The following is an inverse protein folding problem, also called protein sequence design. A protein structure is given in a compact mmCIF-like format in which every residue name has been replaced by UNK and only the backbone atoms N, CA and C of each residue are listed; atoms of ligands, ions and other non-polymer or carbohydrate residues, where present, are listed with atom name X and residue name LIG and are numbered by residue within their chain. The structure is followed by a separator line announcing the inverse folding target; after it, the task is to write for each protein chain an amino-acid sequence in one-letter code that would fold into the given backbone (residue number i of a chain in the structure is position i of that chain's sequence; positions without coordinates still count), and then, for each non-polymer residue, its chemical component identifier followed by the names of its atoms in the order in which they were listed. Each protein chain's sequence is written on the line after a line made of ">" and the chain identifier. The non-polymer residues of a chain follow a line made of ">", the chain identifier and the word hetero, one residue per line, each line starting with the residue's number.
data_IF_920171073813
#
_entry.id   IF_920171073813
#
_cell.length_a   1.000
_cell.length_b   1.000
_cell.length_c   1.000
_cell.angle_alpha   90.00
_cell.angle_beta   90.00
_cell.angle_gamma   90.00
#
_symmetry.space_group_name_H-M   'P 1'
#
loop_
_entity.id
_entity.type
_entity.pdbx_description
1 polymer ?
#
# COMPACT_ATOMS: atom_id res chain seq x y z
N UNK A 1 -20.49 -8.30 -4.53
CA UNK A 1 -19.60 -9.34 -4.65
C UNK A 1 -18.83 -9.32 -3.77
N UNK A 2 -19.22 -10.22 -2.50
CA UNK A 2 -18.31 -9.98 -1.23
C UNK A 2 -17.49 -10.72 -1.59
N UNK A 3 -16.15 -9.86 -1.24
CA UNK A 3 -14.73 -10.17 -0.90
C UNK A 3 -14.45 -10.27 0.09
N UNK A 4 -14.96 -11.47 1.24
CA UNK A 4 -14.11 -11.66 2.25
C UNK A 4 -12.94 -11.91 2.26
N UNK A 5 -11.99 -11.40 2.30
CA UNK A 5 -10.47 -11.70 2.52
C UNK A 5 -10.55 -11.79 3.88
N UNK A 6 -11.01 -13.14 4.01
CA UNK A 6 -10.36 -13.95 5.36
C UNK A 6 -10.71 -12.76 6.62
N UNK A 7 -11.88 -12.38 7.45
CA UNK A 7 -11.86 -11.95 9.07
C UNK A 7 -10.57 -12.96 9.57
N UNK A 8 -10.07 -14.38 9.13
CA UNK A 8 -9.16 -14.97 9.84
C UNK A 8 -7.66 -14.36 10.25
N UNK A 9 -7.67 -13.16 9.25
CA UNK A 9 -6.35 -12.36 9.57
C UNK A 9 -6.14 -11.26 10.60
N UNK A 10 -7.38 -10.62 10.41
CA UNK A 10 -7.44 -9.76 11.29
C UNK A 10 -7.65 -10.05 12.92
N UNK A 11 -7.82 -10.64 12.96
CA UNK A 11 -7.79 -11.04 14.44
C UNK A 11 -6.20 -11.87 15.29
N UNK A 12 -5.64 -11.86 14.43
CA UNK A 12 -4.64 -12.24 14.94
C UNK A 12 -2.86 -10.89 14.80
N UNK A 13 -3.41 -9.69 14.49
CA UNK A 13 -2.92 -8.97 14.08
C UNK A 13 -3.17 -7.70 14.67
N UNK A 14 -1.93 -6.58 15.55
CA UNK A 14 -2.02 -5.44 15.91
C UNK A 14 -2.88 -4.65 15.08
N UNK A 15 -4.00 -4.17 14.65
CA UNK A 15 -4.52 -3.46 13.43
C UNK A 15 -5.29 -2.16 13.98
N UNK A 16 -5.04 -1.39 13.62
CA UNK A 16 -5.23 0.44 13.94
C UNK A 16 -5.51 1.19 12.83
N UNK A 17 -6.48 1.96 12.83
CA UNK A 17 -6.76 2.94 11.49
C UNK A 17 -6.80 4.24 12.16
N UNK A 18 -6.02 5.31 11.16
CA UNK A 18 -6.09 6.78 11.62
C UNK A 18 -7.13 7.43 11.05
N UNK A 19 -8.04 7.77 11.13
CA UNK A 19 -9.33 8.76 10.63
C UNK A 19 -8.60 9.98 10.67
N UNK A 20 -8.14 10.42 9.83
CA UNK A 20 -7.98 11.66 9.37
C UNK A 20 -9.32 12.69 9.17
N UNK A 21 -10.13 14.03 9.75
CA UNK A 21 -10.70 14.66 10.10
C UNK A 21 -10.29 15.65 9.36
N UNK A 22 -11.05 16.23 8.01
CA UNK A 22 -10.98 17.32 7.15
C UNK A 22 -12.08 18.53 7.23
N UNK A 23 -11.81 19.32 7.64
CA UNK A 23 -12.36 20.78 8.04
C UNK A 23 -13.08 21.16 6.37
N UNK A 24 -14.29 21.89 6.55
CA UNK A 24 -15.21 22.34 5.63
C UNK A 24 -14.26 23.17 4.67
N UNK A 25 -14.06 22.72 3.39
CA UNK A 25 -13.70 24.29 2.33
C UNK A 25 -14.24 25.34 1.96
N UNK A 26 -14.11 26.45 2.77
CA UNK A 26 -15.42 27.57 2.30
C UNK A 26 -14.33 27.24 1.00
N UNK A 27 -15.95 27.20 -0.10
CA UNK A 27 -15.28 27.11 -1.63
C UNK A 27 -15.16 28.71 -2.44
N UNK A 28 -13.67 28.50 -2.21
CA UNK A 28 -12.49 29.47 -2.87
C UNK A 28 -12.90 29.46 -4.31
N UNK A 29 -12.51 30.26 -5.69
CA UNK A 29 -12.23 29.87 -6.67
C UNK A 29 -11.45 28.57 -7.18
N UNK A 30 -10.47 28.06 -5.85
CA UNK A 30 -9.54 26.66 -5.63
C UNK A 30 -10.44 26.13 -5.49
N UNK A 31 -11.61 25.51 -6.54
CA UNK A 31 -11.17 24.37 -7.29
C UNK A 31 -10.43 23.14 -6.51
N UNK A 32 -9.10 22.81 -6.55
CA UNK A 32 -8.11 22.02 -5.96
C UNK A 32 -7.52 22.01 -4.65
N UNK A 33 -8.42 23.24 -3.77
CA UNK A 33 -8.07 23.12 -2.35
C UNK A 33 -8.41 21.89 -1.74
N UNK A 34 -6.93 21.34 -0.79
CA UNK A 34 -7.73 19.67 0.05
C UNK A 34 -7.95 20.69 1.41
N UNK A 35 -9.17 20.17 2.04
CA UNK A 35 -9.45 20.04 3.06
C UNK A 35 -8.22 20.46 4.27
N UNK A 36 -8.58 21.33 5.54
CA UNK A 36 -7.39 21.11 6.33
C UNK A 36 -8.00 20.44 7.12
N UNK A 37 -6.54 19.55 6.94
CA UNK A 37 -6.63 18.34 8.00
C UNK A 37 -6.77 19.22 9.68
N UNK A 38 -7.91 18.88 10.18
CA UNK A 38 -8.59 19.32 11.85
C UNK A 38 -8.11 18.45 12.88
N UNK A 39 -7.93 17.17 12.62
CA UNK A 39 -7.69 16.35 14.00
C UNK A 39 -7.08 15.15 13.22
N UNK A 40 -6.83 13.68 13.71
CA UNK A 40 -6.74 12.85 13.50
C UNK A 40 -7.15 11.95 14.83
N UNK A 41 -8.07 11.27 14.73
CA UNK A 41 -8.43 9.84 15.82
C UNK A 41 -7.96 8.68 15.32
N UNK A 42 -7.14 7.52 16.38
CA UNK A 42 -6.75 6.44 15.91
C UNK A 42 -7.86 5.44 15.98
N UNK A 43 -8.17 4.49 15.74
CA UNK A 43 -9.31 3.87 15.70
C UNK A 43 -8.24 2.47 15.99
N UNK A 44 -8.66 2.00 16.94
CA UNK A 44 -8.20 0.44 17.60
C UNK A 44 -9.42 -0.37 16.91
N UNK A 45 -8.78 -1.38 15.97
CA UNK A 45 -9.79 -2.20 15.19
C UNK A 45 -9.62 -3.82 16.12
N UNK A 46 -8.43 -4.49 16.06
CA UNK A 46 -7.84 -5.24 16.42
C UNK A 46 -6.47 -5.08 17.06
N UNK A 47 -6.17 -6.24 18.56
CA UNK A 47 -5.30 -6.92 18.96
C UNK A 47 -5.30 -5.34 19.95
N UNK A 48 -3.82 -4.71 20.42
CA UNK A 48 -2.96 -4.44 21.17
C UNK A 48 -2.39 -3.28 20.52
N UNK A 49 -2.26 -2.72 19.82
CA UNK A 49 -1.37 -1.78 19.08
C UNK A 49 -0.91 -0.67 19.54
N UNK A 50 0.88 -0.84 19.33
CA UNK A 50 1.47 0.05 19.71
C UNK A 50 0.56 1.78 19.55
N UNK A 51 0.15 3.03 20.32
CA UNK A 51 -0.47 3.81 19.53
C UNK A 51 0.56 4.69 19.69
N UNK A 52 1.88 4.53 19.48
CA UNK A 52 2.66 5.46 19.21
C UNK A 52 3.37 5.05 17.45
N UNK A 53 3.01 3.96 17.42
CA UNK A 53 3.26 3.81 15.89
C UNK A 53 1.61 3.98 14.82
N UNK A 54 0.81 4.41 15.09
CA UNK A 54 0.09 4.36 14.50
C UNK A 54 -0.06 5.71 13.25
N UNK A 55 0.30 5.61 12.08
CA UNK A 55 0.48 6.17 11.69
C UNK A 55 -0.12 5.57 9.89
N UNK A 56 0.32 6.31 9.16
CA UNK A 56 -0.26 6.57 7.56
C UNK A 56 0.31 6.81 6.79
N UNK A 57 1.81 7.28 7.08
CA UNK A 57 2.87 7.57 6.30
C UNK A 57 3.17 6.38 5.77
N UNK A 58 3.30 5.03 6.38
CA UNK A 58 3.62 3.69 5.47
C UNK A 58 2.49 3.07 4.35
N UNK A 59 1.44 2.87 4.77
CA UNK A 59 0.51 3.16 3.94
C UNK A 59 -0.03 3.76 2.54
N UNK A 60 0.53 5.41 2.86
CA UNK A 60 0.68 6.24 1.67
C UNK A 60 1.67 6.49 1.12
N UNK A 61 3.36 5.96 1.58
CA UNK A 61 4.39 5.67 0.59
C UNK A 61 3.80 4.44 -0.21
N UNK A 62 3.34 3.42 0.11
CA UNK A 62 3.11 2.48 -0.39
C UNK A 62 2.12 2.62 -1.55
N UNK A 63 0.81 3.54 -1.51
CA UNK A 63 -0.06 3.55 -2.06
C UNK A 63 1.11 4.59 -3.43
N UNK A 64 1.73 5.71 -3.28
CA UNK A 64 2.55 6.23 -4.02
C UNK A 64 3.73 5.22 -4.79
N UNK A 65 4.00 4.70 -4.14
CA UNK A 65 5.17 3.68 -5.32
C UNK A 65 4.34 2.76 -6.32
N UNK A 66 3.02 1.96 -5.72
CA UNK A 66 2.62 1.67 -6.45
C UNK A 66 1.63 2.47 -7.60
N UNK A 67 1.47 3.62 -7.43
CA UNK A 67 0.84 4.38 -8.54
C UNK A 67 1.97 4.96 -9.52
N UNK A 68 3.08 4.91 -9.04
CA UNK A 68 4.52 5.58 -9.57
C UNK A 68 4.77 4.43 -10.71
N UNK A 69 4.71 3.14 -10.27
CA UNK A 69 5.64 2.10 -10.74
C UNK A 69 4.16 1.02 -11.82
N UNK A 70 2.91 1.54 -11.44
CA UNK A 70 1.72 1.02 -12.16
C UNK A 70 1.30 1.69 -12.92
N UNK A 71 1.20 2.26 -14.49
CA UNK A 71 0.95 3.12 -15.19
C UNK A 71 -0.91 2.70 -15.36
N UNK A 72 -1.39 1.50 -14.57
CA UNK A 72 -2.86 1.23 -14.53
C UNK A 72 -3.67 1.87 -13.73
N UNK A 73 -2.64 2.69 -12.68
CA UNK A 73 -3.31 3.78 -11.71
C UNK A 73 -3.21 5.10 -12.11
N UNK A 74 -2.47 5.44 -13.24
CA UNK A 74 -2.76 7.15 -13.61
C UNK A 74 -3.48 7.20 -15.05
N UNK A 75 -4.13 8.29 -14.69
CA UNK A 75 -5.40 8.68 -15.10
C UNK A 75 -4.79 9.37 -16.37
N UNK A 76 -5.88 9.22 -17.82
CA UNK A 76 -5.38 9.64 -18.96
C UNK A 76 -4.57 8.92 -19.68
N UNK A 77 -4.35 7.48 -19.71
CA UNK A 77 -3.62 6.29 -20.26
C UNK A 77 -4.32 5.53 -21.30
N UNK A 78 -3.69 4.56 -22.51
CA UNK A 78 -3.94 3.81 -22.30
C UNK A 78 -4.36 2.64 -22.10
N UNK A 79 -2.94 2.25 -20.90
CA UNK A 79 -2.77 1.26 -20.13
C UNK A 79 -3.55 0.89 -18.98
N UNK A 80 -5.05 0.65 -19.11
CA UNK A 80 -5.97 -0.07 -18.13
C UNK A 80 -6.31 -1.44 -18.50
N UNK A 81 -6.65 -1.80 -17.56
CA UNK A 81 -7.42 -2.94 -17.13
C UNK A 81 -8.58 -3.35 -17.17
N UNK A 82 -8.74 -4.12 -18.60
CA UNK A 82 -10.34 -4.43 -18.60
C UNK A 82 -10.98 -5.20 -17.90
N UNK A 83 -10.52 -6.39 -17.44
CA UNK A 83 -10.53 -7.31 -16.51
C UNK A 83 -9.97 -6.76 -15.23
N UNK A 84 -10.64 -7.30 -13.53
CA UNK A 84 -10.23 -7.24 -12.44
C UNK A 84 -9.27 -8.26 -11.86
N UNK A 85 -9.12 -9.56 -12.29
CA UNK A 85 -8.25 -10.21 -12.47
C UNK A 85 -6.52 -9.77 -13.00
N UNK A 86 -6.91 -9.04 -14.17
CA UNK A 86 -5.58 -8.37 -14.73
C UNK A 86 -5.36 -7.35 -14.12
N UNK A 87 -6.26 -6.45 -13.25
CA UNK A 87 -5.25 -5.95 -11.91
C UNK A 87 -4.77 -6.27 -11.06
N UNK A 88 -5.30 -7.21 -10.56
CA UNK A 88 -5.02 -8.19 -9.40
C UNK A 88 -3.61 -8.30 -9.76
N UNK A 89 -3.13 -9.37 -10.88
CA UNK A 89 -2.05 -10.27 -11.02
C UNK A 89 -1.09 -8.86 -11.43
N UNK A 90 -1.34 -7.75 -12.42
CA UNK A 90 -0.47 -6.43 -12.38
C UNK A 90 0.30 -6.23 -11.18
N UNK A 91 -0.72 -5.93 -10.01
CA UNK A 91 -0.39 -5.60 -8.40
C UNK A 91 0.44 -6.38 -8.15
N UNK A 92 -0.05 -7.62 -7.83
CA UNK A 92 0.69 -9.05 -7.14
C UNK A 92 2.19 -9.05 -7.66
N UNK A 93 1.96 -8.72 -9.32
CA UNK A 93 3.16 -9.04 -9.63
C UNK A 93 4.54 -7.53 -9.41
N UNK A 94 3.78 -6.36 -9.31
CA UNK A 94 4.52 -5.32 -8.36
C UNK A 94 5.06 -5.84 -7.26
N UNK A 95 4.04 -6.13 -6.31
CA UNK A 95 4.50 -6.22 -4.91
C UNK A 95 5.80 -7.60 -4.86
N UNK A 96 5.63 -8.08 -5.41
CA UNK A 96 6.52 -9.13 -5.39
C UNK A 96 7.57 -8.77 -6.08
N UNK A 97 7.59 -8.11 -7.27
CA UNK A 97 8.94 -7.63 -7.71
C UNK A 97 9.43 -6.23 -6.70
N UNK A 98 8.68 -5.86 -5.56
CA UNK A 98 9.14 -4.64 -4.66
C UNK A 98 9.60 -5.64 -3.61
N UNK A 99 9.66 -6.17 -3.37
CA UNK A 99 10.14 -7.56 -2.03
C UNK A 99 11.21 -8.14 -2.59
N UNK A 100 11.08 -8.79 -3.11
CA UNK A 100 12.26 -9.88 -3.75
C UNK A 100 13.42 -9.22 -4.43
N UNK A 101 13.18 -8.25 -5.81
CA UNK A 101 14.13 -8.14 -6.57
C UNK A 101 13.99 -6.70 -6.36
N UNK A 102 13.89 -5.64 -5.88
CA UNK A 102 14.14 -4.46 -5.70
C UNK A 102 14.94 -3.99 -4.43
N UNK A 103 16.20 -3.20 -4.25
CA UNK A 103 17.25 -3.08 -3.51
C UNK A 103 16.38 -1.77 -2.78
N UNK A 104 15.81 -1.49 -1.35
CA UNK A 104 15.53 -0.49 -0.62
C UNK A 104 16.81 0.46 -0.44
N UNK A 105 16.58 2.08 -0.94
CA UNK A 105 17.63 2.82 -0.56
C UNK A 105 18.08 2.90 0.52
N UNK A 106 17.08 3.17 1.74
CA UNK A 106 17.02 3.04 3.13
C UNK A 106 18.04 1.69 3.90
N UNK A 107 17.09 0.38 3.14
CA UNK A 107 17.72 -0.67 4.25
C UNK A 107 19.13 -1.62 3.45
N UNK A 108 19.48 -0.61 2.15
CA UNK A 108 20.53 -1.60 1.58
C UNK A 108 20.72 -2.69 1.09
N UNK A 109 18.94 -3.45 1.66
CA UNK A 109 19.05 -5.01 1.21
C UNK A 109 17.12 -4.98 0.45
N UNK A 110 16.61 -5.76 0.06
CA UNK A 110 15.12 -5.66 -0.14
C UNK A 110 14.40 -6.29 1.06
N UNK A 111 13.37 -5.79 1.09
CA UNK A 111 12.44 -5.81 2.22
C UNK A 111 12.18 -7.12 2.34
N UNK A 112 12.27 -8.12 1.23
CA UNK A 112 12.12 -9.48 1.58
C UNK A 112 13.47 -9.91 2.73
N UNK A 113 14.56 -10.07 2.27
CA UNK A 113 16.09 -9.97 2.90
C UNK A 113 16.08 -9.61 4.30
N UNK A 114 15.15 -8.08 4.56
CA UNK A 114 14.93 -7.52 5.61
C UNK A 114 13.80 -8.21 6.96
N UNK A 115 13.19 -8.95 6.15
CA UNK A 115 12.03 -9.36 6.95
C UNK A 115 12.19 -11.19 7.22
N UNK A 116 13.19 -11.71 7.09
CA UNK A 116 14.06 -12.71 6.79
C UNK A 116 13.15 -14.09 5.92
N UNK A 117 12.74 -13.41 4.94
CA UNK A 117 11.69 -14.18 3.87
C UNK A 117 12.81 -15.20 3.06
N UNK A 118 13.67 -14.08 2.63
CA UNK A 118 14.58 -14.45 1.57
C UNK A 118 15.96 -14.06 2.08
N UNK A 119 17.19 -14.81 1.65
CA UNK A 119 18.60 -14.76 1.73
C UNK A 119 19.58 -13.92 0.72
N UNK A 120 18.52 -13.80 -0.44
CA UNK A 120 19.55 -13.01 -1.74
C UNK A 120 18.32 -12.21 -1.90
N UNK A 121 18.74 -11.18 -3.33
CA UNK A 121 18.13 -10.26 -4.38
C UNK A 121 17.68 -11.60 -5.62
N UNK A 122 16.13 -11.50 -5.46
CA UNK A 122 15.66 -12.52 -6.59
C UNK A 122 16.00 -11.73 -7.88
N UNK A 123 15.94 -12.51 -8.71
CA UNK A 123 16.70 -12.38 -10.26
C UNK A 123 15.17 -12.47 -10.71
N UNK A 124 14.46 -11.65 -11.95
CA UNK A 124 13.46 -11.80 -12.64
C UNK A 124 12.83 -12.82 -13.25
N UNK A 125 13.70 -13.47 -13.55
CA UNK A 125 13.64 -15.26 -13.77
C UNK A 125 13.14 -16.20 -12.89
N UNK A 126 14.03 -15.99 -11.60
CA UNK A 126 13.41 -16.20 -10.41
C UNK A 126 12.23 -16.15 -9.79
N UNK A 127 11.99 -15.07 -9.99
CA UNK A 127 10.35 -14.29 -9.46
C UNK A 127 9.18 -14.97 -10.65
N UNK A 128 9.37 -15.44 -12.29
CA UNK A 128 8.56 -15.69 -12.58
C UNK A 128 8.43 -17.50 -12.57
N UNK A 129 9.57 -18.02 -12.08
CA UNK A 129 9.24 -19.05 -11.45
C UNK A 129 8.22 -19.59 -10.59
N UNK A 130 9.16 -18.74 -9.25
CA UNK A 130 8.39 -18.75 -7.62
C UNK A 130 7.54 -18.26 -7.31
N UNK A 131 6.61 -16.96 -7.99
CA UNK A 131 6.06 -16.67 -7.31
C UNK A 131 5.04 -17.04 -7.82
#
# INVERSE_FOLDING_TARGET
>A
MNICVKCIVISEIDYAQLHKIYGRIEAGPDWYGSGRVVGAVPRVHSGSPDYQRISTSHIERANLSVRMHLRRFTRMTNAFSKKLENLKAAVVLYVAFYNFCRVHQTLRVTPAMEAGIADHIWSIAELMIRA
#
